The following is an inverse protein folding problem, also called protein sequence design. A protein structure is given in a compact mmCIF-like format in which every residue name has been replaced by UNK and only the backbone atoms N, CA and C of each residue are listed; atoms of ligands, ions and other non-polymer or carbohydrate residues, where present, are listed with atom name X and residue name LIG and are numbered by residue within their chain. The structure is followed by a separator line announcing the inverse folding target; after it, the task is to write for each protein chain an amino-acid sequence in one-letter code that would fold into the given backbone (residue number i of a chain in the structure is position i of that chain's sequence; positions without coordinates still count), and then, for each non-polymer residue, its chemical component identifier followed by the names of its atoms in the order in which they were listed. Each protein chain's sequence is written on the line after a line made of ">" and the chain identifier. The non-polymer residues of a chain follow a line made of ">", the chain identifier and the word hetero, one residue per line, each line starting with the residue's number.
data_IF_933108803209
#
_entry.id   IF_933108803209
#
_cell.length_a   1.000
_cell.length_b   1.000
_cell.length_c   1.000
_cell.angle_alpha   90.00
_cell.angle_beta   90.00
_cell.angle_gamma   90.00
#
_symmetry.space_group_name_H-M   'P 1'
#
loop_
_entity.id
_entity.type
_entity.pdbx_description
1 polymer ?
#
# COMPACT_ATOMS: atom_id res chain seq x y z
N UNK A 1 10.22 16.55 43.32
CA UNK A 1 10.12 17.41 42.10
C UNK A 1 10.23 16.36 40.47
N UNK A 2 10.39 15.04 41.42
CA UNK A 2 10.77 13.63 40.15
C UNK A 2 9.02 13.86 40.16
N UNK A 3 8.12 13.64 40.25
CA UNK A 3 6.65 13.40 39.46
C UNK A 3 6.31 14.70 38.69
N UNK A 4 6.52 15.65 38.96
CA UNK A 4 5.99 16.81 37.70
C UNK A 4 6.83 16.22 36.40
N UNK A 5 8.06 16.14 36.23
CA UNK A 5 8.67 16.01 35.37
C UNK A 5 8.00 14.90 34.39
N UNK A 6 7.72 13.50 35.23
CA UNK A 6 7.03 12.88 34.54
C UNK A 6 5.69 12.60 34.00
N UNK A 7 4.66 13.78 34.30
CA UNK A 7 3.65 13.75 34.03
C UNK A 7 3.70 14.65 32.53
N UNK A 8 4.12 15.50 32.90
CA UNK A 8 4.59 16.75 31.69
C UNK A 8 5.47 15.78 30.38
N UNK A 9 5.79 14.91 30.08
CA UNK A 9 6.60 14.35 29.36
C UNK A 9 5.43 13.37 28.78
N UNK A 10 4.71 12.73 29.25
CA UNK A 10 3.32 11.89 28.97
C UNK A 10 2.40 12.44 28.42
N UNK A 11 1.99 13.70 29.24
CA UNK A 11 0.93 14.55 28.18
C UNK A 11 1.63 14.90 26.85
N UNK A 12 2.93 15.56 27.21
CA UNK A 12 3.91 15.42 25.73
C UNK A 12 3.44 14.50 24.06
N UNK A 13 3.71 13.71 25.07
CA UNK A 13 3.73 12.82 24.10
C UNK A 13 2.55 11.92 23.66
N UNK A 14 1.14 12.14 24.94
CA UNK A 14 -0.16 12.36 24.24
C UNK A 14 -0.29 13.26 23.26
N UNK A 15 -0.04 14.42 23.19
CA UNK A 15 0.06 15.46 22.46
C UNK A 15 0.33 15.01 21.18
N UNK A 16 1.62 14.77 21.49
CA UNK A 16 2.11 14.43 20.19
C UNK A 16 1.10 13.03 19.66
N UNK A 17 0.73 12.25 20.12
CA UNK A 17 0.31 11.20 19.25
C UNK A 17 -1.05 11.52 18.82
N UNK A 18 -1.64 12.68 19.89
CA UNK A 18 -3.09 13.19 19.36
C UNK A 18 -3.01 13.91 17.98
N UNK A 19 -2.08 14.83 18.22
CA UNK A 19 -2.04 15.70 16.87
C UNK A 19 -1.71 14.92 15.76
N UNK A 20 -1.25 13.94 15.35
CA UNK A 20 -1.41 12.86 14.05
C UNK A 20 -2.52 13.06 13.79
N UNK A 21 -3.35 12.58 14.82
CA UNK A 21 -4.82 12.18 13.87
C UNK A 21 -5.63 13.13 12.91
N UNK A 22 -5.10 14.33 12.91
CA UNK A 22 -5.88 15.69 11.96
C UNK A 22 -4.88 15.67 10.80
N UNK A 23 -3.96 14.77 10.37
CA UNK A 23 -3.39 14.65 9.01
C UNK A 23 -3.49 12.89 8.48
N UNK A 24 -4.55 12.67 8.28
CA UNK A 24 -4.34 11.36 8.30
C UNK A 24 -4.89 11.03 6.52
N UNK A 25 -3.76 10.28 6.26
CA UNK A 25 -3.95 10.45 4.24
C UNK A 25 -5.45 9.27 4.61
N UNK A 26 -6.44 9.66 3.37
CA UNK A 26 -8.11 9.04 3.32
C UNK A 26 -7.60 7.67 2.81
N UNK A 27 -6.16 7.54 2.49
CA UNK A 27 -5.78 6.27 1.45
C UNK A 27 -5.10 4.98 1.86
N UNK A 28 -4.59 3.73 1.81
CA UNK A 28 -3.82 2.94 1.73
C UNK A 28 -2.93 3.38 0.74
N UNK A 29 -1.61 2.95 1.37
CA UNK A 29 -0.76 3.82 0.86
C UNK A 29 0.58 1.89 0.72
N UNK A 30 1.11 1.66 -0.42
CA UNK A 30 2.36 0.88 -1.06
C UNK A 30 3.26 1.64 -1.03
N UNK A 31 4.54 1.36 -0.64
CA UNK A 31 5.63 2.06 -1.15
C UNK A 31 6.64 1.02 -1.13
N UNK A 32 7.45 1.30 -2.24
CA UNK A 32 8.26 0.30 -2.82
C UNK A 32 9.58 0.88 -2.46
N UNK A 33 11.12 0.52 -2.03
CA UNK A 33 11.95 1.11 -2.04
C UNK A 33 13.08 0.22 -2.78
N UNK A 34 14.06 0.58 -3.43
CA UNK A 34 15.68 0.42 -3.98
C UNK A 34 16.38 1.48 -3.07
N UNK A 35 17.34 0.62 -2.15
CA UNK A 35 18.34 1.76 -1.31
C UNK A 35 20.38 1.18 -1.41
N UNK A 36 20.89 1.57 -2.35
CA UNK A 36 22.23 1.55 -1.99
C UNK A 36 22.27 1.98 -0.78
N UNK A 37 23.36 1.20 0.34
CA UNK A 37 23.40 1.45 1.79
C UNK A 37 25.19 1.11 1.68
N UNK A 38 25.58 1.57 2.54
CA UNK A 38 26.89 1.32 3.27
C UNK A 38 27.26 1.19 5.02
N UNK A 39 27.86 0.67 5.86
CA UNK A 39 27.35 0.29 6.43
C UNK A 39 29.62 0.35 6.93
N UNK A 40 29.72 0.45 8.50
CA UNK A 40 30.26 0.79 9.30
C UNK A 40 30.55 -0.41 10.25
N UNK A 41 31.05 -1.30 10.29
CA UNK A 41 31.24 -2.44 11.77
C UNK A 41 31.69 -1.86 12.54
N UNK A 42 30.83 -1.90 14.53
CA UNK A 42 30.94 -1.29 15.36
C UNK A 42 31.30 -3.14 16.44
N UNK A 43 31.87 -2.24 17.57
CA UNK A 43 32.51 -3.19 18.33
C UNK A 43 33.51 -4.42 18.12
N UNK A 44 33.25 -5.50 17.94
CA UNK A 44 33.73 -6.90 18.06
C UNK A 44 34.13 -6.86 16.36
N UNK A 45 32.99 -6.59 15.63
CA UNK A 45 33.04 -6.62 14.37
C UNK A 45 34.05 -5.99 13.75
N UNK A 46 34.61 -4.59 14.04
CA UNK A 46 35.33 -3.83 13.53
C UNK A 46 37.07 -4.30 13.69
N UNK A 47 37.20 -5.44 14.60
CA UNK A 47 38.45 -5.76 14.69
C UNK A 47 38.32 -7.01 12.96
N UNK A 48 37.29 -7.77 12.56
CA UNK A 48 37.23 -8.60 11.65
C UNK A 48 37.03 -8.03 10.24
N UNK A 49 35.80 -7.18 10.57
CA UNK A 49 35.56 -6.49 9.13
C UNK A 49 35.81 -5.20 8.78
N UNK A 50 35.78 -4.90 7.37
CA UNK A 50 36.14 -3.54 7.16
C UNK A 50 34.45 -2.90 6.48
N UNK A 51 34.87 -1.70 6.31
CA UNK A 51 33.37 -1.04 5.44
C UNK A 51 32.94 -1.67 4.02
N UNK A 52 31.44 -2.16 4.73
CA UNK A 52 30.55 -2.73 4.10
C UNK A 52 29.79 -2.12 3.12
N UNK A 53 29.29 -2.40 1.86
CA UNK A 53 28.30 -1.79 0.78
C UNK A 53 27.08 -3.26 0.62
N UNK A 54 26.01 -2.48 -0.19
CA UNK A 54 24.79 -3.31 -0.52
C UNK A 54 23.96 -2.77 -0.94
N UNK A 55 22.87 -3.43 -1.30
CA UNK A 55 21.52 -2.76 -1.57
C UNK A 55 20.48 -3.33 -0.61
N UNK A 56 19.25 -2.76 -0.55
CA UNK A 56 18.29 -3.06 -0.06
C UNK A 56 16.99 -2.95 -1.20
N UNK A 57 16.06 -3.93 -1.26
CA UNK A 57 15.19 -3.45 -1.52
C UNK A 57 13.51 -3.89 -0.59
N UNK A 58 12.76 -2.89 -0.32
CA UNK A 58 12.01 -3.46 0.93
C UNK A 58 10.51 -2.80 0.23
N UNK A 59 9.74 -3.33 0.55
CA UNK A 59 7.87 -3.20 0.55
C UNK A 59 7.40 -2.10 1.34
N UNK A 60 6.87 -0.95 1.96
CA UNK A 60 6.45 -0.64 2.99
C UNK A 60 4.58 -0.43 3.08
N UNK A 61 3.79 -0.91 3.62
CA UNK A 61 2.18 -0.53 3.75
C UNK A 61 1.72 0.21 4.55
N UNK A 62 1.18 1.07 4.48
CA UNK A 62 0.04 2.14 5.51
C UNK A 62 -0.94 2.08 5.53
N UNK A 63 -1.71 1.53 5.95
CA UNK A 63 -2.78 1.44 5.68
C UNK A 63 -3.64 2.63 5.86
N UNK A 64 -4.65 3.67 5.42
CA UNK A 64 -5.35 4.14 6.07
C UNK A 64 -6.32 4.17 7.33
N UNK A 65 -6.22 3.60 7.95
CA UNK A 65 -6.81 3.32 9.25
C UNK A 65 -5.59 3.71 10.72
N UNK A 66 -4.45 3.56 10.05
CA UNK A 66 -3.27 3.56 11.10
C UNK A 66 -2.25 4.66 10.77
N UNK A 67 -2.61 5.88 10.00
CA UNK A 67 -2.44 6.68 9.38
C UNK A 67 -0.81 7.08 9.27
N UNK A 68 0.25 6.98 10.28
CA UNK A 68 1.53 6.82 10.18
C UNK A 68 2.38 5.65 10.35
N UNK A 69 1.08 4.75 10.92
CA UNK A 69 1.82 3.40 11.13
C UNK A 69 1.53 2.04 10.15
N UNK A 70 2.25 1.49 9.74
CA UNK A 70 2.30 0.07 9.00
C UNK A 70 3.34 -0.91 9.36
N UNK A 71 3.47 -1.65 8.10
CA UNK A 71 4.22 -2.55 7.94
C UNK A 71 5.40 -2.71 6.76
N UNK A 72 6.44 -2.85 7.05
CA UNK A 72 7.68 -3.45 6.15
C UNK A 72 8.22 -4.58 5.98
N UNK A 73 8.30 -4.65 4.37
CA UNK A 73 8.75 -6.31 4.18
C UNK A 73 10.14 -5.68 3.68
N UNK A 74 11.60 -6.22 4.07
CA UNK A 74 12.50 -5.85 3.15
C UNK A 74 13.45 -7.01 2.78
N UNK A 75 14.42 -6.92 2.00
CA UNK A 75 15.89 -8.16 1.52
C UNK A 75 16.98 -7.02 1.15
N UNK A 76 17.91 -7.69 2.30
CA UNK A 76 19.33 -7.14 1.96
C UNK A 76 20.36 -7.84 1.12
N UNK A 77 21.00 -7.22 0.40
CA UNK A 77 22.50 -7.98 -0.01
C UNK A 77 23.45 -7.30 0.16
N UNK A 78 24.57 -7.62 1.25
CA UNK A 78 25.55 -7.04 1.60
C UNK A 78 26.75 -7.93 1.28
N UNK A 79 27.68 -7.19 1.11
CA UNK A 79 29.35 -7.53 1.35
C UNK A 79 30.16 -6.56 2.13
N UNK A 80 30.50 -7.51 2.63
CA UNK A 80 31.25 -7.51 3.82
C UNK A 80 32.56 -7.77 4.09
N UNK A 81 33.71 -6.70 3.58
CA UNK A 81 35.11 -7.49 3.49
C UNK A 81 35.73 -7.69 4.66
N UNK A 82 36.65 -8.85 4.67
CA UNK A 82 36.88 -8.82 5.93
C UNK A 82 38.30 -8.02 5.99
N UNK A 83 39.24 -8.08 7.28
CA UNK A 83 40.29 -7.72 7.38
C UNK A 83 41.59 -8.38 5.92
N UNK A 84 41.45 -9.87 6.51
CA UNK A 84 42.33 -10.48 5.85
C UNK A 84 42.17 -11.37 4.18
N UNK A 85 41.92 -9.96 3.53
CA UNK A 85 41.50 -9.50 1.66
C UNK A 85 40.35 -10.69 1.63
N UNK A 86 39.83 -11.38 2.23
CA UNK A 86 38.63 -12.07 1.93
C UNK A 86 37.22 -11.06 2.13
N UNK A 87 35.94 -11.27 1.61
CA UNK A 87 34.84 -10.73 1.96
C UNK A 87 33.77 -12.16 2.21
N UNK A 88 32.67 -11.65 2.99
CA UNK A 88 31.16 -12.73 3.13
C UNK A 88 30.36 -11.63 2.12
N UNK A 89 28.96 -12.50 1.49
CA UNK A 89 28.09 -11.65 0.98
C UNK A 89 27.37 -12.48 1.69
N UNK A 90 26.26 -11.36 2.42
CA UNK A 90 25.26 -11.57 2.65
C UNK A 90 23.55 -11.65 2.34
N UNK A 91 22.78 -12.33 2.24
CA UNK A 91 20.84 -12.23 2.10
C UNK A 91 20.50 -12.14 2.66
N UNK A 92 19.73 -11.41 3.38
CA UNK A 92 18.73 -11.76 4.28
C UNK A 92 17.00 -10.81 4.15
N UNK A 93 16.63 -11.70 4.66
CA UNK A 93 14.82 -11.26 4.42
C UNK A 93 14.55 -11.25 6.07
N UNK A 94 13.21 -9.66 5.82
CA UNK A 94 13.29 -8.82 6.98
C UNK A 94 11.52 -8.46 7.13
N UNK A 95 10.92 -8.23 8.45
CA UNK A 95 9.86 -8.18 8.15
C UNK A 95 9.27 -7.30 10.03
N UNK A 96 8.89 -6.12 9.73
CA UNK A 96 8.26 -5.45 10.96
C UNK A 96 7.33 -4.14 10.93
N UNK A 97 7.15 -3.39 11.94
CA UNK A 97 6.86 -2.06 12.34
C UNK A 97 7.33 -0.86 11.16
N UNK A 98 6.33 -0.33 10.60
CA UNK A 98 7.49 1.05 10.03
C UNK A 98 6.31 2.30 10.32
N UNK A 99 7.24 3.67 10.22
CA UNK A 99 6.56 4.97 11.22
C UNK A 99 7.20 6.15 9.63
N UNK A 100 6.10 6.43 9.36
CA UNK A 100 6.13 7.46 8.56
C UNK A 100 5.46 8.63 8.91
N UNK A 101 5.95 10.03 8.96
CA UNK A 101 5.52 11.23 9.58
C UNK A 101 5.42 12.40 8.27
N UNK A 102 4.55 12.19 7.52
CA UNK A 102 4.51 13.56 6.62
C UNK A 102 4.92 15.22 7.03
N UNK A 103 5.61 15.71 6.76
CA UNK A 103 5.71 17.14 7.32
C UNK A 103 5.97 18.01 5.85
N UNK A 104 4.73 18.05 5.97
CA UNK A 104 4.16 18.94 4.81
C UNK A 104 3.79 18.30 3.50
N UNK A 105 3.84 18.77 2.40
CA UNK A 105 3.48 18.27 1.16
C UNK A 105 4.62 17.54 0.72
N UNK A 106 6.22 17.95 0.84
CA UNK A 106 7.29 17.40 0.18
C UNK A 106 8.31 16.37 1.41
N UNK A 107 7.86 16.47 2.03
CA UNK A 107 8.94 16.01 2.94
C UNK A 107 8.65 14.84 3.92
N UNK A 108 8.86 13.54 3.99
CA UNK A 108 8.54 12.29 5.11
C UNK A 108 9.24 12.10 5.89
N UNK A 109 9.55 11.89 6.80
CA UNK A 109 9.95 11.71 7.90
C UNK A 109 9.93 9.84 8.18
N UNK A 110 11.36 9.20 8.38
CA UNK A 110 10.24 7.44 8.77
C UNK A 110 11.67 7.17 9.56
N UNK A 111 10.86 5.75 10.11
CA UNK A 111 11.45 4.85 11.07
C UNK A 111 11.04 3.79 11.15
N UNK A 112 11.93 2.72 11.28
CA UNK A 112 11.21 1.98 11.45
C UNK A 112 11.88 0.71 12.08
N UNK A 113 11.93 -0.49 12.61
CA UNK A 113 12.41 -1.63 12.84
C UNK A 113 11.88 -3.14 12.51
N UNK A 114 12.98 -4.41 11.84
CA UNK A 114 12.71 -5.24 11.43
C UNK A 114 13.03 -6.33 12.28
N UNK A 115 12.94 -7.55 12.26
CA UNK A 115 13.13 -8.81 12.41
C UNK A 115 13.26 -9.69 11.18
N UNK A 116 14.26 -11.01 11.10
CA UNK A 116 14.36 -11.58 9.85
C UNK A 116 15.80 -12.63 9.94
N UNK A 117 15.71 -13.37 8.94
CA UNK A 117 16.61 -14.47 9.24
C UNK A 117 17.55 -14.23 8.08
N UNK A 118 18.99 -14.46 8.36
CA UNK A 118 20.13 -13.95 6.98
C UNK A 118 20.82 -15.32 6.56
N UNK A 119 21.15 -15.47 5.22
CA UNK A 119 22.15 -16.61 4.71
C UNK A 119 23.30 -15.77 4.25
N UNK A 120 24.71 -16.58 4.86
CA UNK A 120 25.66 -16.24 4.39
C UNK A 120 26.41 -16.78 3.34
N UNK A 121 27.75 -16.04 3.24
CA UNK A 121 28.60 -17.35 2.31
C UNK A 121 29.93 -16.81 1.87
N UNK A 122 30.88 -17.09 2.32
CA UNK A 122 32.49 -16.69 2.11
C UNK A 122 33.00 -16.61 1.31
N UNK A 123 33.52 -15.83 0.26
CA UNK A 123 34.36 -15.26 -0.83
C UNK A 123 35.59 -14.98 -0.59
N UNK A 124 36.77 -15.57 -1.35
CA UNK A 124 37.68 -15.42 -1.33
C UNK A 124 38.87 -16.34 -1.44
N UNK A 125 40.44 -16.56 -2.30
CA UNK A 125 41.20 -17.28 -2.38
C UNK A 125 41.28 -18.65 -1.30
N UNK A 126 41.34 -18.02 0.14
CA UNK A 126 41.30 -18.98 0.92
C UNK A 126 40.39 -19.17 1.92
N UNK A 127 39.20 -19.12 1.84
CA UNK A 127 37.78 -19.01 2.31
C UNK A 127 37.54 -20.42 1.95
N UNK A 128 37.23 -21.07 3.03
CA UNK A 128 37.14 -22.49 3.33
C UNK A 128 35.81 -23.32 3.22
N UNK A 129 35.03 -22.27 2.15
CA UNK A 129 33.50 -22.81 1.54
C UNK A 129 32.43 -22.42 2.90
N UNK A 130 32.81 -21.81 4.32
CA UNK A 130 32.42 -21.15 5.31
C UNK A 130 30.15 -20.50 4.43
N UNK A 131 29.72 -21.35 4.90
CA UNK A 131 27.96 -21.10 4.46
C UNK A 131 27.14 -20.87 6.29
N UNK A 132 26.14 -20.09 6.50
CA UNK A 132 25.22 -20.09 7.69
C UNK A 132 24.41 -19.41 7.24
N UNK A 133 23.75 -19.29 8.76
CA UNK A 133 22.81 -18.21 8.83
C UNK A 133 22.36 -18.16 10.47
N UNK A 134 21.64 -16.93 10.72
CA UNK A 134 20.89 -16.75 11.93
C UNK A 134 19.58 -15.24 11.56
N UNK A 135 19.54 -15.05 12.83
CA UNK A 135 18.60 -13.99 13.09
C UNK A 135 19.17 -12.67 12.44
N UNK A 136 18.99 -11.62 12.04
CA UNK A 136 18.67 -10.33 11.76
C UNK A 136 17.24 -9.45 12.68
N UNK A 137 18.67 -8.37 13.03
CA UNK A 137 17.44 -7.30 13.45
C UNK A 137 17.93 -5.95 12.84
N UNK A 138 17.06 -5.20 12.71
CA UNK A 138 17.59 -4.01 11.99
C UNK A 138 16.97 -2.65 12.63
N UNK A 139 16.99 -1.44 12.73
CA UNK A 139 16.67 -0.90 12.96
C UNK A 139 17.36 0.76 12.12
N UNK A 140 16.16 1.36 11.71
CA UNK A 140 16.32 2.60 10.94
C UNK A 140 16.06 3.48 11.34
N UNK A 141 15.65 5.01 10.58
CA UNK A 141 15.43 6.47 10.27
C UNK A 141 16.01 6.92 9.56
N UNK A 142 14.91 7.74 8.20
CA UNK A 142 15.72 8.65 7.46
C UNK A 142 14.19 9.51 6.97
N UNK A 143 14.81 10.47 6.01
CA UNK A 143 14.12 11.26 5.49
C UNK A 143 13.63 11.11 4.34
N UNK A 144 12.76 11.21 3.49
CA UNK A 144 12.95 11.96 1.78
C UNK A 144 12.33 12.48 1.56
N UNK A 145 12.31 13.23 0.11
CA UNK A 145 12.06 14.16 -0.09
C UNK A 145 11.01 13.72 -1.72
N UNK A 146 10.10 14.14 -1.43
CA UNK A 146 9.22 14.06 -2.87
C UNK A 146 9.54 15.26 -4.12
N UNK A 147 10.00 14.19 -5.31
CA UNK A 147 10.31 14.80 -6.43
C UNK A 147 9.23 15.05 -7.27
N UNK A 148 8.66 14.18 -7.47
CA UNK A 148 7.31 13.87 -8.47
C UNK A 148 6.32 13.04 -8.05
N UNK A 149 4.74 13.03 -8.28
CA UNK A 149 3.75 12.95 -7.28
C UNK A 149 4.03 11.62 -6.92
N UNK A 150 4.67 10.17 -7.64
CA UNK A 150 4.81 8.91 -7.18
C UNK A 150 6.69 8.89 -6.55
N UNK A 151 7.18 9.73 -6.81
CA UNK A 151 9.11 9.38 -6.59
C UNK A 151 9.56 10.34 -5.59
N UNK A 152 10.29 9.69 -4.79
CA UNK A 152 10.85 10.55 -3.70
C UNK A 152 11.96 10.19 -3.63
N UNK A 153 13.66 10.58 -3.21
CA UNK A 153 14.70 10.69 -2.78
C UNK A 153 14.97 10.86 -1.50
N UNK A 154 15.68 9.72 -0.47
CA UNK A 154 15.96 10.48 0.46
C UNK A 154 17.26 9.52 1.40
N UNK A 155 17.58 10.14 2.30
CA UNK A 155 18.79 9.96 3.22
C UNK A 155 18.61 8.80 4.61
N UNK A 156 19.14 8.40 4.98
CA UNK A 156 18.36 7.23 6.38
C UNK A 156 20.04 6.78 7.11
N UNK A 157 19.99 6.51 8.11
CA UNK A 157 20.69 6.17 9.12
C UNK A 157 19.77 4.56 9.50
N UNK A 158 20.55 3.63 9.89
CA UNK A 158 20.29 2.45 10.33
C UNK A 158 21.34 1.65 11.10
N UNK A 159 20.45 0.96 12.10
CA UNK A 159 21.58 -0.62 12.60
C UNK A 159 21.10 -1.28 11.91
N UNK A 160 22.12 -2.15 11.73
CA UNK A 160 22.19 -3.74 11.83
C UNK A 160 22.62 -4.50 12.82
N UNK A 161 22.11 -5.42 13.40
CA UNK A 161 22.81 -6.68 14.07
C UNK A 161 22.41 -8.18 13.76
N UNK A 162 23.15 -8.70 12.98
CA UNK A 162 23.21 -10.16 12.04
C UNK A 162 23.77 -10.90 13.61
N UNK A 163 23.18 -11.67 14.41
CA UNK A 163 23.29 -12.73 14.94
C UNK A 163 24.64 -13.34 15.22
N UNK A 164 25.36 -13.45 15.82
CA UNK A 164 26.72 -14.36 15.36
C UNK A 164 27.44 -13.92 14.21
N UNK A 165 27.25 -12.96 13.24
CA UNK A 165 28.20 -12.50 12.36
C UNK A 165 28.78 -10.99 12.59
N UNK A 166 27.55 -10.09 12.30
CA UNK A 166 27.86 -8.46 12.18
C UNK A 166 27.06 -7.60 13.04
N UNK A 167 27.86 -6.54 13.52
CA UNK A 167 26.63 -5.38 13.78
C UNK A 167 27.64 -4.32 13.79
N UNK A 168 26.73 -3.35 12.68
CA UNK A 168 26.90 -2.13 12.62
C UNK A 168 26.16 -0.75 11.94
N UNK A 169 26.45 0.35 12.19
CA UNK A 169 25.58 1.31 11.52
C UNK A 169 25.87 1.86 10.36
N UNK A 170 25.13 2.02 9.54
CA UNK A 170 25.27 2.32 7.93
C UNK A 170 24.31 4.12 7.69
N UNK A 171 24.48 4.09 6.63
CA UNK A 171 23.72 5.00 6.09
C UNK A 171 23.41 4.93 4.28
N UNK A 172 22.23 5.14 4.03
CA UNK A 172 21.79 4.75 3.03
C UNK A 172 21.07 5.76 2.26
N UNK A 173 20.92 5.53 0.77
CA UNK A 173 20.66 7.04 -0.30
C UNK A 173 19.02 6.11 -0.98
N UNK A 174 18.18 6.37 -0.43
CA UNK A 174 16.76 5.82 -0.88
C UNK A 174 16.01 6.25 -2.11
N UNK A 175 15.59 5.37 -2.96
CA UNK A 175 14.35 5.54 -3.91
C UNK A 175 13.11 5.02 -3.51
N UNK A 176 12.53 6.00 -3.19
CA UNK A 176 10.94 5.37 -2.66
C UNK A 176 10.06 5.54 -4.20
N UNK A 177 9.25 5.14 -4.26
CA UNK A 177 8.35 4.93 -5.42
C UNK A 177 6.63 4.56 -4.86
N UNK A 178 5.31 5.33 -4.72
CA UNK A 178 4.27 5.80 -3.67
C UNK A 178 3.29 5.35 -4.69
N UNK A 179 2.82 4.09 -4.05
CA UNK A 179 1.69 3.50 -5.11
C UNK A 179 0.02 3.88 -3.96
N UNK A 180 -0.34 4.85 -4.28
CA UNK A 180 -1.64 4.58 -3.51
C UNK A 180 -2.70 3.65 -3.77
N UNK A 181 -2.95 2.71 -3.08
CA UNK A 181 -3.83 2.19 -3.00
C UNK A 181 -5.54 2.26 -2.94
N UNK A 182 -6.18 2.74 -3.83
CA UNK A 182 -7.56 3.23 -3.75
C UNK A 182 -8.36 2.35 -3.13
N UNK A 183 -9.04 2.81 -2.82
CA UNK A 183 -10.31 1.88 -1.69
C UNK A 183 -10.78 1.84 -2.82
N UNK A 184 -11.21 0.55 -3.72
CA UNK A 184 -12.71 0.45 -4.26
C UNK A 184 -13.51 0.76 -3.46
N UNK A 185 -14.27 2.15 -4.14
CA UNK A 185 -15.63 2.27 -3.22
C UNK A 185 -16.41 1.43 -3.30
N UNK A 186 -16.88 1.41 -2.25
CA UNK A 186 -17.61 -0.27 -1.63
C UNK A 186 -18.91 -0.15 -2.29
N UNK A 187 -18.84 -1.47 -3.22
CA UNK A 187 -20.12 -1.32 -4.44
C UNK A 187 -21.00 -0.91 -3.70
N UNK A 188 -21.74 0.26 -4.21
CA UNK A 188 -22.80 0.91 -3.36
C UNK A 188 -23.72 -0.36 -3.42
N UNK A 189 -24.16 -0.78 -2.13
CA UNK A 189 -25.09 -2.17 -2.31
C UNK A 189 -26.51 -1.87 -2.87
N UNK A 190 -26.61 -2.39 -3.91
CA UNK A 190 -27.75 -1.95 -4.97
C UNK A 190 -28.90 -2.55 -4.28
N UNK A 191 -29.80 -1.03 -3.47
CA UNK A 191 -30.75 -1.26 -2.48
C UNK A 191 -31.56 -2.57 -3.58
N UNK A 192 -31.51 -4.20 -3.24
CA UNK A 192 -32.33 -4.96 -3.45
C UNK A 192 -33.83 -3.70 -3.50
N UNK A 193 -34.33 -3.63 -5.11
CA UNK A 193 -35.54 -2.88 -5.45
C UNK A 193 -36.31 -3.29 -4.23
N UNK A 194 -36.90 -2.64 -3.23
CA UNK A 194 -37.78 -3.14 -2.92
C UNK A 194 -38.73 -3.35 -2.64
N UNK A 195 -38.94 -5.05 -2.77
CA UNK A 195 -40.01 -5.69 -3.38
C UNK A 195 -41.40 -5.39 -3.12
N UNK A 196 -41.79 -4.46 -4.10
CA UNK A 196 -43.18 -3.89 -4.33
C UNK A 196 -43.83 -4.55 -4.39
N UNK A 197 -44.68 -5.20 -3.07
CA UNK A 197 -45.79 -5.71 -3.20
C UNK A 197 -46.68 -5.55 -3.95
N UNK A 198 -47.19 -5.95 -4.93
CA UNK A 198 -48.05 -5.36 -6.07
C UNK A 198 -49.53 -4.97 -5.55
N UNK A 199 -49.73 -3.83 -4.87
CA UNK A 199 -51.05 -3.70 -4.63
C UNK A 199 -51.89 -4.43 -6.05
N UNK A 200 -53.24 -4.62 -5.46
CA UNK A 200 -54.09 -5.13 -6.48
C UNK A 200 -54.75 -3.68 -7.07
N UNK A 201 -54.52 -3.99 -8.32
CA UNK A 201 -54.50 -2.58 -9.04
C UNK A 201 -55.99 -3.19 -9.91
N UNK A 202 -56.73 -2.42 -9.20
CA UNK A 202 -58.52 -2.19 -9.60
C UNK A 202 -58.54 -0.80 -10.33
N UNK A 203 -57.49 -1.20 -11.55
CA UNK A 203 -57.92 -0.61 -12.77
C UNK A 203 -58.49 -0.75 -13.85
N UNK A 204 -59.75 0.32 -13.86
CA UNK A 204 -60.72 0.10 -15.13
C UNK A 204 -59.91 0.78 -16.02
N UNK A 205 -59.57 0.11 -17.04
CA UNK A 205 -59.00 0.58 -18.31
C UNK A 205 -59.85 0.73 -19.36
N UNK A 206 -59.51 1.44 -20.88
CA UNK A 206 -60.40 0.93 -21.76
C UNK A 206 -59.11 0.54 -22.95
N UNK A 207 -59.43 -0.35 -23.93
CA UNK A 207 -58.76 -0.60 -25.04
C UNK A 207 -57.16 -1.35 -24.60
N UNK A 208 -56.40 -0.22 -25.14
CA UNK A 208 -54.63 -1.24 -25.14
C UNK A 208 -54.20 -0.06 -24.68
N UNK A 209 -53.39 0.04 -23.55
CA UNK A 209 -52.80 1.61 -23.12
C UNK A 209 -51.11 0.55 -23.14
N UNK A 210 -50.00 1.68 -23.57
CA UNK A 210 -49.01 1.77 -23.16
C UNK A 210 -48.57 2.28 -22.01
N UNK A 211 -47.80 1.47 -20.70
CA UNK A 211 -47.33 1.49 -19.79
C UNK A 211 -45.98 1.27 -19.63
N UNK A 212 -45.10 1.74 -18.64
CA UNK A 212 -43.61 1.15 -17.99
C UNK A 212 -42.78 1.69 -19.10
N UNK A 213 -43.23 2.92 -20.42
CA UNK A 213 -42.11 3.22 -21.11
C UNK A 213 -40.76 3.64 -20.38
N UNK A 214 -39.44 2.76 -20.64
CA UNK A 214 -38.56 3.37 -20.22
C UNK A 214 -37.46 3.31 -21.71
N UNK A 215 -37.04 4.85 -21.52
CA UNK A 215 -36.04 4.85 -22.17
C UNK A 215 -34.74 4.52 -21.78
N UNK A 216 -33.13 4.31 -22.29
CA UNK A 216 -32.06 3.82 -21.92
C UNK A 216 -31.51 5.08 -22.54
N UNK A 217 -30.70 5.61 -21.81
CA UNK A 217 -29.43 7.11 -22.59
C UNK A 217 -29.01 6.23 -23.94
N UNK A 218 -29.27 7.09 -24.76
CA UNK A 218 -28.71 7.20 -26.03
C UNK A 218 -26.89 7.87 -25.96
N UNK A 219 -26.15 6.98 -27.03
CA UNK A 219 -24.90 7.75 -26.88
C UNK A 219 -24.28 7.89 -28.10
N UNK A 220 -24.43 8.79 -28.67
CA UNK A 220 -24.51 9.34 -30.53
C UNK A 220 -22.69 8.48 -31.09
N UNK A 221 -21.97 8.41 -30.54
CA UNK A 221 -20.74 7.91 -30.93
C UNK A 221 -20.91 5.96 -31.62
N UNK A 222 -22.31 5.38 -31.13
CA UNK A 222 -22.40 4.21 -30.86
C UNK A 222 -23.25 3.44 -32.09
N UNK A 223 -23.70 3.82 -33.37
CA UNK A 223 -24.94 3.85 -33.90
C UNK A 223 -25.11 2.42 -33.88
N UNK A 224 -23.90 1.59 -34.61
CA UNK A 224 -23.74 0.12 -34.45
C UNK A 224 -24.43 -0.87 -33.60
N UNK A 225 -24.15 -0.13 -32.27
CA UNK A 225 -24.67 -0.71 -31.13
C UNK A 225 -26.19 -1.29 -30.73
N UNK A 226 -26.64 -0.03 -31.66
CA UNK A 226 -28.36 0.15 -31.55
C UNK A 226 -29.04 -1.33 -32.97
N UNK A 227 -28.04 -1.54 -33.30
CA UNK A 227 -28.38 -2.48 -34.61
C UNK A 227 -29.31 -3.61 -33.67
N UNK A 228 -28.54 -4.30 -32.67
CA UNK A 228 -28.65 -5.53 -31.89
C UNK A 228 -29.05 -5.16 -30.44
N UNK A 229 -29.08 -4.35 -30.39
CA UNK A 229 -29.33 -3.58 -28.65
C UNK A 229 -30.78 -3.01 -28.64
N UNK A 230 -31.62 -3.18 -27.90
CA UNK A 230 -32.71 -2.39 -27.37
C UNK A 230 -32.62 -1.06 -26.54
N UNK A 231 -33.09 -0.35 -27.32
CA UNK A 231 -32.77 1.24 -26.55
C UNK A 231 -33.98 1.01 -25.36
N UNK A 232 -34.67 0.67 -25.51
CA UNK A 232 -35.87 0.75 -24.39
C UNK A 232 -36.87 -0.45 -24.00
N UNK A 233 -37.86 0.12 -23.38
CA UNK A 233 -38.85 -1.06 -23.45
C UNK A 233 -40.22 -0.52 -22.78
N UNK A 234 -40.97 -1.06 -23.51
CA UNK A 234 -42.76 -0.74 -23.76
C UNK A 234 -43.38 -2.06 -23.25
N UNK A 235 -44.17 -1.54 -22.15
CA UNK A 235 -45.30 -2.74 -21.84
C UNK A 235 -46.44 -2.47 -21.94
N UNK A 236 -46.88 -3.25 -23.21
CA UNK A 236 -48.80 -3.36 -23.52
C UNK A 236 -49.60 -4.09 -22.81
N UNK A 237 -50.39 -3.43 -22.44
CA UNK A 237 -51.77 -3.89 -21.63
C UNK A 237 -53.08 -3.52 -22.05
N UNK A 238 -53.71 -4.37 -22.71
CA UNK A 238 -55.12 -4.84 -22.79
C UNK A 238 -55.89 -5.14 -21.91
N UNK A 239 -56.70 -4.35 -21.63
CA UNK A 239 -57.84 -3.95 -20.75
C UNK A 239 -59.32 -4.74 -21.76
N UNK A 240 -59.01 -5.39 -22.88
CA UNK A 240 -60.46 -6.04 -23.70
C UNK A 240 -60.42 -7.28 -23.07
N UNK A 241 -61.52 -8.06 -23.23
CA UNK A 241 -61.69 -9.62 -22.99
C UNK A 241 -61.22 -10.52 -24.33
N UNK A 242 -60.97 -9.23 -25.59
CA UNK A 242 -60.35 -9.85 -27.07
C UNK A 242 -58.92 -9.90 -27.12
N UNK A 243 -58.14 -10.75 -27.28
CA UNK A 243 -57.03 -10.69 -28.01
C UNK A 243 -56.97 -9.74 -28.82
N UNK A 244 -55.35 -9.47 -28.48
CA UNK A 244 -55.15 -8.01 -29.69
C UNK A 244 -54.18 -8.91 -30.42
N UNK A 245 -53.99 -8.77 -31.79
CA UNK A 245 -53.37 -9.36 -32.69
C UNK A 245 -52.84 -8.22 -33.77
N UNK A 246 -51.92 -8.31 -34.49
CA UNK A 246 -51.48 -7.17 -35.30
C UNK A 246 -50.51 -5.92 -34.66
N UNK A 247 -50.12 -5.67 -33.51
CA UNK A 247 -49.84 -4.37 -32.76
C UNK A 247 -48.46 -3.67 -33.49
N UNK A 248 -48.85 -2.86 -34.08
CA UNK A 248 -47.89 -2.17 -34.67
C UNK A 248 -47.36 -0.73 -33.91
N UNK A 249 -45.90 -0.45 -33.62
CA UNK A 249 -45.65 0.46 -32.94
C UNK A 249 -44.40 2.03 -33.68
N UNK A 250 -45.24 3.02 -33.89
CA UNK A 250 -44.43 3.87 -35.18
C UNK A 250 -44.36 5.02 -34.02
N UNK A 251 -43.13 5.35 -34.49
CA UNK A 251 -42.23 6.70 -33.62
C UNK A 251 -42.57 7.82 -34.78
N UNK A 252 -43.63 8.63 -34.32
CA UNK A 252 -43.51 10.16 -34.87
C UNK A 252 -42.35 11.07 -35.02
#
# INVERSE_FOLDING_TARGET
>A
MKRLGSLIFWIFILIFLTSTTLYSEPKNLLSVNAVPLGTVPLGSSADLFKMGYGMELSASYMPASFNNFGFRLGSNFIILPLATTDSIWVLSGSAGPAFMLHVGKKLTVSAYGTAGYYYFNTVGWDAAGGTGGDFVYSGGAGGTYQLADRWALGLGVFYDYYSSLYNGLGISLSARMDVPLTERAKPVREQKPKEVRPQPLNEKGKGVELRDITLSPLFPVLYKFYDSNSVGTVRVKNFEKKKAEDITLRFL
#
